data_IF_871646641330
#
_entry.id   IF_871646641330
#
_cell.length_a   1.000
_cell.length_b   1.000
_cell.length_c   1.000
_cell.angle_alpha   90.00
_cell.angle_beta   90.00
_cell.angle_gamma   90.00
#
_symmetry.space_group_name_H-M   'P 1'
#
loop_
_entity.id
_entity.type
_entity.pdbx_description
1 polymer ?
#
# COMPACT_ATOMS: atom_id res chain seq x y z
N UNK A 1 3.33 1.63 29.42
CA UNK A 1 3.04 2.28 28.51
C UNK A 1 2.59 3.22 28.96
N UNK A 2 3.15 4.72 28.63
CA UNK A 2 2.70 5.54 29.49
C UNK A 2 1.47 5.72 28.75
N UNK A 3 0.37 6.12 29.54
CA UNK A 3 -1.34 6.42 29.42
C UNK A 3 -1.27 7.53 28.42
N UNK A 4 -0.39 9.02 28.32
CA UNK A 4 -1.00 10.06 27.43
C UNK A 4 0.00 9.90 26.11
N UNK A 5 0.22 8.59 25.62
CA UNK A 5 -0.09 8.62 24.02
C UNK A 5 -0.28 7.66 23.31
N UNK A 6 -1.07 7.17 24.04
CA UNK A 6 -2.22 5.92 23.53
C UNK A 6 -3.57 6.51 22.59
N UNK A 7 -3.78 5.77 22.02
CA UNK A 7 -4.83 5.98 21.32
C UNK A 7 -6.38 6.11 21.79
N UNK A 8 -6.87 6.77 22.03
CA UNK A 8 -7.58 7.06 23.20
C UNK A 8 -9.14 7.55 22.24
N UNK A 9 -9.98 6.84 21.70
CA UNK A 9 -11.17 7.15 21.54
C UNK A 9 -12.28 8.10 22.39
N UNK A 10 -13.08 8.68 21.56
CA UNK A 10 -14.25 9.54 22.53
C UNK A 10 -15.40 8.93 23.26
N UNK A 11 -15.30 7.86 23.01
CA UNK A 11 -15.78 7.00 24.28
C UNK A 11 -15.01 6.67 25.25
N UNK A 12 -13.63 6.99 25.48
CA UNK A 12 -12.67 6.85 26.50
C UNK A 12 -12.04 5.52 26.14
N UNK A 13 -12.62 4.38 25.61
CA UNK A 13 -11.71 3.07 24.87
C UNK A 13 -10.48 3.54 24.18
N UNK A 14 -9.40 2.87 25.30
CA UNK A 14 -7.95 2.67 24.51
C UNK A 14 -7.78 1.34 23.40
N UNK A 15 -7.56 1.73 22.26
CA UNK A 15 -7.60 1.06 21.11
C UNK A 15 -6.28 -0.03 21.49
N UNK A 16 -5.16 0.16 21.49
CA UNK A 16 -4.48 -0.79 21.94
C UNK A 16 -4.64 -1.93 23.10
N UNK A 17 -4.88 -1.30 23.99
CA UNK A 17 -5.50 -2.13 25.26
C UNK A 17 -6.53 -3.26 24.76
N UNK A 18 -7.32 -2.81 23.81
CA UNK A 18 -8.91 -3.45 23.13
C UNK A 18 -7.73 -4.98 22.30
N UNK A 19 -7.28 -4.29 21.69
CA UNK A 19 -6.52 -4.94 20.85
C UNK A 19 -4.96 -6.21 21.48
N UNK A 20 -4.77 -5.51 22.41
CA UNK A 20 -3.67 -6.11 23.51
C UNK A 20 -4.32 -7.44 24.09
N UNK A 21 -5.76 -7.21 24.40
CA UNK A 21 -6.35 -8.58 25.09
C UNK A 21 -6.72 -9.71 24.31
N UNK A 22 -7.16 -9.10 23.53
CA UNK A 22 -7.60 -9.84 22.11
C UNK A 22 -6.56 -10.69 21.56
N UNK A 23 -5.73 -10.17 21.15
CA UNK A 23 -4.77 -10.73 20.30
C UNK A 23 -4.06 -11.94 21.90
N UNK A 24 -3.48 -11.40 23.27
CA UNK A 24 -3.57 -12.49 24.09
C UNK A 24 -4.22 -13.96 24.21
N UNK A 25 -5.23 -14.24 23.38
CA UNK A 25 -6.14 -15.14 23.72
C UNK A 25 -6.12 -15.89 22.36
N UNK A 26 -5.85 -15.37 21.19
CA UNK A 26 -5.44 -15.82 19.56
C UNK A 26 -4.49 -17.33 20.01
N UNK A 27 -4.63 -18.91 19.53
CA UNK A 27 -3.38 -19.60 19.81
C UNK A 27 -2.58 -19.24 18.29
N UNK A 28 -2.38 -18.29 17.63
CA UNK A 28 -2.27 -18.18 16.38
C UNK A 28 -1.98 -16.55 15.82
N UNK A 29 -0.89 -15.94 15.18
CA UNK A 29 -0.75 -14.76 15.11
C UNK A 29 -1.46 -13.86 14.06
N UNK A 30 -1.80 -13.03 14.01
CA UNK A 30 -2.84 -12.44 13.34
C UNK A 30 -2.26 -10.64 12.89
N UNK A 31 -2.39 -9.92 11.96
CA UNK A 31 -2.60 -8.23 11.38
C UNK A 31 -2.11 -7.54 12.77
N UNK A 32 -3.40 -7.78 13.92
CA UNK A 32 -3.40 -6.90 14.98
C UNK A 32 -2.15 -7.30 15.95
N UNK A 33 -1.60 -8.43 15.97
CA UNK A 33 -0.40 -8.33 16.49
C UNK A 33 0.59 -7.65 16.44
N UNK A 34 0.48 -7.28 15.19
CA UNK A 34 1.76 -6.12 14.33
C UNK A 34 1.03 -4.73 14.33
N UNK A 35 0.37 -4.59 15.27
CA UNK A 35 -0.45 -3.36 15.18
C UNK A 35 -1.14 -2.53 13.28
N UNK A 36 -1.32 -3.68 13.11
CA UNK A 36 -1.91 -3.23 11.72
C UNK A 36 -3.52 -3.94 11.79
N UNK A 37 -4.19 -2.62 11.96
CA UNK A 37 -5.61 -2.71 11.45
C UNK A 37 -6.34 -2.72 10.16
N UNK A 38 -6.73 -3.52 9.77
CA UNK A 38 -7.45 -3.99 8.43
C UNK A 38 -9.01 -3.89 8.62
N UNK A 39 -9.19 -2.61 7.85
CA UNK A 39 -10.21 -1.69 8.12
C UNK A 39 -11.56 -2.60 7.60
N UNK A 40 -10.93 -3.78 6.79
CA UNK A 40 -11.81 -5.13 6.25
C UNK A 40 -11.83 -6.33 6.89
N UNK A 41 -11.30 -6.14 7.78
CA UNK A 41 -10.98 -7.47 8.85
C UNK A 41 -12.50 -7.49 9.38
N UNK A 42 -13.32 -8.38 9.75
CA UNK A 42 -14.50 -8.71 10.48
C UNK A 42 -14.04 -9.17 11.65
N UNK A 43 -12.88 -9.61 11.74
CA UNK A 43 -12.77 -9.66 13.54
C UNK A 43 -12.00 -8.61 13.87
N UNK A 44 -11.23 -7.68 13.77
CA UNK A 44 -10.99 -6.78 14.75
C UNK A 44 -12.15 -5.55 14.06
N UNK A 45 -13.08 -5.64 13.37
CA UNK A 45 -13.86 -4.69 13.53
C UNK A 45 -15.23 -5.26 14.59
N UNK A 46 -15.00 -6.27 14.83
CA UNK A 46 -16.06 -6.96 16.29
C UNK A 46 -15.33 -6.72 17.73
N UNK A 47 -14.08 -6.02 17.77
CA UNK A 47 -13.62 -5.84 18.86
C UNK A 47 -14.47 -4.69 19.22
N UNK A 48 -15.10 -3.38 18.81
CA UNK A 48 -15.30 -2.32 19.07
C UNK A 48 -16.71 -2.23 18.08
N UNK A 49 -17.42 -0.93 19.71
CA UNK A 49 -18.89 -0.76 18.44
C UNK A 49 -18.80 -0.03 17.21
N UNK A 50 -20.08 -0.05 17.00
CA UNK A 50 -20.12 0.67 15.43
C UNK A 50 -19.75 2.19 15.08
N UNK A 51 -19.98 2.74 16.68
CA UNK A 51 -19.50 4.15 16.57
C UNK A 51 -18.27 4.61 16.50
N UNK A 52 -17.81 3.15 17.55
CA UNK A 52 -16.31 3.60 17.59
C UNK A 52 -15.61 2.85 16.61
N UNK A 53 -15.74 2.20 15.91
CA UNK A 53 -15.08 1.78 14.78
C UNK A 53 -15.45 2.78 13.13
N UNK A 54 -16.24 3.34 13.26
CA UNK A 54 -16.11 4.39 12.41
C UNK A 54 -15.45 5.85 12.84
N UNK A 55 -14.96 5.94 14.18
CA UNK A 55 -14.51 6.53 14.33
C UNK A 55 -12.82 6.78 14.15
N UNK A 56 -11.80 5.66 14.06
CA UNK A 56 -11.14 4.36 13.89
C UNK A 56 -10.64 4.66 12.12
N UNK A 57 -12.09 4.55 11.65
CA UNK A 57 -12.45 4.11 10.26
C UNK A 57 -11.75 6.04 9.64
N UNK A 58 -12.03 7.22 9.87
CA UNK A 58 -12.47 8.32 9.56
C UNK A 58 -11.29 9.13 10.07
N UNK A 59 -10.17 8.72 11.31
CA UNK A 59 -8.91 8.57 11.68
C UNK A 59 -7.75 8.15 10.72
N UNK A 60 -7.69 6.85 10.48
CA UNK A 60 -6.92 6.50 9.15
C UNK A 60 -7.16 7.12 8.30
N UNK A 61 -6.14 7.85 7.64
CA UNK A 61 -6.34 8.91 6.04
C UNK A 61 -6.13 7.99 5.15
N UNK A 62 -7.50 7.94 4.58
CA UNK A 62 -7.79 7.55 3.14
C UNK A 62 -6.46 7.60 2.36
N UNK A 63 -5.74 6.62 1.67
CA UNK A 63 -5.10 6.68 0.39
C UNK A 63 -5.96 7.54 -0.99
N UNK A 64 -5.26 9.16 -0.96
CA UNK A 64 -5.51 9.32 -2.35
C UNK A 64 -6.13 8.39 -2.86
N UNK A 65 -7.39 9.02 -3.46
CA UNK A 65 -7.16 7.82 -5.31
C UNK A 65 -6.27 7.58 -6.29
N UNK A 66 -6.15 6.66 -6.52
CA UNK A 66 -4.86 6.59 -7.51
C UNK A 66 -5.29 7.43 -8.44
N UNK A 67 -4.20 8.22 -8.76
CA UNK A 67 -4.03 8.88 -10.15
C UNK A 67 -4.01 8.69 -11.11
N UNK A 68 -5.30 8.72 -12.34
CA UNK A 68 -5.37 8.23 -13.22
C UNK A 68 -4.23 7.90 -14.34
N UNK A 69 -3.48 8.72 -14.37
CA UNK A 69 -1.80 8.97 -15.07
C UNK A 69 -1.25 7.37 -14.65
N UNK A 70 -0.82 7.96 -13.23
CA UNK A 70 -0.33 6.42 -12.50
C UNK A 70 -0.98 5.29 -13.13
N UNK A 71 -2.21 5.12 -12.89
CA UNK A 71 -2.87 3.93 -13.09
C UNK A 71 -2.49 3.11 -14.55
N UNK A 72 -2.66 4.50 -15.17
CA UNK A 72 -2.42 3.87 -17.05
C UNK A 72 -0.79 3.90 -17.19
N UNK A 73 0.11 4.49 -16.18
CA UNK A 73 1.46 3.72 -16.61
C UNK A 73 1.75 2.52 -15.85
N UNK A 74 1.10 1.84 -14.76
CA UNK A 74 1.56 0.95 -14.83
C UNK A 74 0.99 -0.28 -15.49
N UNK A 75 -0.74 0.19 -16.04
CA UNK A 75 -1.75 -0.89 -16.81
C UNK A 75 -0.61 -0.73 -18.04
N UNK A 76 -0.03 -0.20 -18.65
CA UNK A 76 1.12 -0.62 -19.67
C UNK A 76 1.80 -1.61 -19.42
N UNK A 77 2.07 -2.18 -18.49
CA UNK A 77 2.56 -3.55 -18.58
C UNK A 77 2.04 -4.49 -17.95
N UNK A 78 0.68 -4.45 -18.11
CA UNK A 78 -0.17 -5.37 -17.34
C UNK A 78 -0.60 -6.96 -18.32
N UNK A 79 -0.32 -7.13 -19.72
CA UNK A 79 -0.38 -7.63 -20.74
C UNK A 79 0.94 -8.58 -20.90
N UNK A 80 1.92 -8.22 -20.07
CA UNK A 80 3.33 -8.31 -20.24
C UNK A 80 3.89 -9.96 -19.34
N UNK A 81 4.26 -10.98 -20.21
CA UNK A 81 4.27 -12.20 -19.31
C UNK A 81 5.84 -12.72 -19.59
N UNK A 82 6.40 -11.84 -20.14
CA UNK A 82 8.15 -12.39 -20.11
C UNK A 82 9.27 -11.80 -20.27
N UNK A 83 9.97 -11.86 -19.59
CA UNK A 83 11.08 -10.74 -19.35
C UNK A 83 11.53 -10.11 -20.94
N UNK A 84 11.13 -11.38 -21.85
CA UNK A 84 12.13 -10.57 -22.94
C UNK A 84 10.92 -9.81 -23.17
N UNK A 85 9.73 -9.97 -23.47
CA UNK A 85 8.63 -8.89 -23.90
C UNK A 85 8.69 -7.79 -22.91
N UNK A 86 9.23 -7.45 -21.40
CA UNK A 86 9.19 -6.80 -20.63
C UNK A 86 10.60 -6.21 -21.23
N UNK A 87 11.32 -6.68 -21.55
CA UNK A 87 13.15 -5.69 -22.21
C UNK A 87 12.41 -5.30 -23.18
N UNK A 88 11.63 -5.50 -24.56
CA UNK A 88 10.94 -4.95 -25.33
C UNK A 88 10.03 -3.74 -25.38
N UNK A 89 9.36 -3.63 -24.38
CA UNK A 89 8.48 -2.78 -24.43
C UNK A 89 9.29 -1.44 -23.38
N UNK A 90 10.30 -1.81 -22.72
CA UNK A 90 11.19 -0.66 -21.78
C UNK A 90 11.77 -0.42 -23.13
N UNK A 91 12.27 -0.85 -24.22
CA UNK A 91 13.48 -0.45 -25.02
C UNK A 91 12.21 0.70 -26.47
N UNK A 92 11.50 0.41 -26.25
CA UNK A 92 10.44 0.74 -27.43
C UNK A 92 9.29 1.71 -27.18
N UNK A 93 9.59 2.13 -26.13
CA UNK A 93 8.41 3.25 -25.19
C UNK A 93 8.57 3.74 -24.54
N UNK A 94 8.06 4.87 -24.06
CA UNK A 94 9.12 5.68 -23.00
C UNK A 94 7.93 6.69 -22.10
N UNK A 95 8.02 6.26 -20.92
CA UNK A 95 7.28 7.51 -19.88
C UNK A 95 6.40 8.92 -20.33
N UNK A 96 7.94 9.33 -21.22
CA UNK A 96 7.65 10.51 -21.78
C UNK A 96 7.70 11.10 -23.27
N UNK A 97 7.31 11.46 -23.72
CA UNK A 97 7.64 12.13 -25.33
C UNK A 97 9.45 12.38 -24.96
N UNK A 98 9.82 12.16 -26.19
CA UNK A 98 11.14 12.38 -26.48
C UNK A 98 11.16 13.94 -26.37
N UNK A 99 10.80 14.51 -27.08
CA UNK A 99 10.73 16.07 -26.82
C UNK A 99 10.77 17.12 -26.13
N UNK A 100 9.24 16.48 -24.88
CA UNK A 100 8.93 17.18 -23.69
C UNK A 100 10.38 16.87 -22.45
N UNK A 101 10.38 18.01 -22.07
CA UNK A 101 10.82 18.57 -21.11
C UNK A 101 10.40 17.88 -19.66
N UNK A 102 11.33 17.15 -18.70
CA UNK A 102 10.74 16.39 -18.10
C UNK A 102 10.03 17.39 -16.57
N UNK A 103 8.84 17.46 -16.59
CA UNK A 103 8.12 18.14 -15.14
C UNK A 103 7.58 17.16 -13.97
N UNK A 104 8.38 17.78 -12.92
CA UNK A 104 8.01 16.40 -11.62
C UNK A 104 6.92 16.24 -11.49
N UNK A 105 5.99 17.28 -11.49
CA UNK A 105 4.75 17.05 -11.23
C UNK A 105 3.76 16.06 -11.75
N UNK A 106 4.01 16.00 -12.98
CA UNK A 106 3.31 15.14 -14.19
C UNK A 106 3.96 13.83 -14.66
N UNK A 107 5.76 13.94 -14.82
CA UNK A 107 6.00 12.58 -15.10
C UNK A 107 6.73 11.68 -13.37
N UNK A 108 6.95 12.52 -12.87
CA UNK A 108 7.56 11.84 -11.32
C UNK A 108 6.98 10.02 -11.12
N UNK A 109 5.41 10.05 -11.44
CA UNK A 109 5.10 9.05 -10.86
C UNK A 109 5.23 7.39 -12.21
N UNK A 110 4.90 8.07 -13.61
CA UNK A 110 5.08 7.38 -14.61
C UNK A 110 6.57 6.76 -14.90
N UNK A 111 7.88 7.80 -14.21
CA UNK A 111 9.19 7.90 -14.45
C UNK A 111 8.87 6.46 -13.13
N UNK A 112 8.73 6.50 -12.17
CA UNK A 112 8.77 5.79 -10.95
C UNK A 112 8.57 4.77 -11.40
N UNK A 113 7.71 3.85 -11.92
CA UNK A 113 6.99 2.70 -12.48
C UNK A 113 8.03 2.21 -13.37
N UNK A 114 8.36 3.01 -14.47
CA UNK A 114 9.47 2.43 -15.39
C UNK A 114 10.44 2.22 -14.71
N UNK A 115 10.89 3.07 -13.59
CA UNK A 115 12.37 2.79 -12.79
C UNK A 115 12.04 1.11 -11.92
N UNK A 116 11.32 1.04 -11.62
CA UNK A 116 10.37 -0.33 -10.82
C UNK A 116 10.44 -1.42 -12.19
N UNK A 117 9.80 -0.80 -12.99
CA UNK A 117 9.78 -2.65 -14.07
C UNK A 117 11.28 -3.17 -14.67
N UNK A 118 12.04 -1.73 -15.01
CA UNK A 118 13.56 -1.23 -15.15
C UNK A 118 14.07 -2.50 -13.85
N UNK A 119 14.12 -2.55 -12.72
CA UNK A 119 14.63 -3.78 -11.46
C UNK A 119 14.10 -4.86 -11.45
N UNK A 120 13.00 -4.89 -11.68
CA UNK A 120 12.28 -6.13 -11.63
C UNK A 120 12.97 -6.96 -12.75
N UNK A 121 12.78 -6.24 -13.94
CA UNK A 121 13.88 -6.97 -15.44
C UNK A 121 14.79 -7.13 -15.27
N UNK A 122 16.21 -6.53 -14.19
CA UNK A 122 17.51 -7.03 -13.98
C UNK A 122 17.31 -7.64 -12.70
N UNK A 123 16.63 -7.51 -11.78
CA UNK A 123 16.88 -8.81 -10.51
C UNK A 123 16.21 -10.45 -11.23
N UNK A 124 15.07 -10.22 -12.39
CA UNK A 124 14.97 -11.13 -12.75
C UNK A 124 16.55 -12.37 -13.19
N UNK A 125 17.36 -11.27 -13.86
CA UNK A 125 18.41 -12.31 -14.69
C UNK A 125 19.46 -12.86 -13.87
N UNK A 126 19.44 -11.95 -12.03
CA UNK A 126 20.39 -12.40 -11.29
C UNK A 126 20.04 -13.77 -11.05
N UNK A 127 18.70 -14.10 -11.17
CA UNK A 127 18.25 -15.58 -10.66
C UNK A 127 18.36 -16.61 -11.36
N UNK A 128 19.23 -16.15 -12.47
CA UNK A 128 19.80 -17.67 -13.55
C UNK A 128 20.99 -17.69 -14.09
N UNK A 129 21.85 -16.70 -13.41
CA UNK A 129 23.03 -16.95 -13.08
C UNK A 129 23.57 -17.76 -11.66
#
# INVERSE_FOLDING_TARGET
>A
MNKTHKWILSSGICVEDVIFDHCKKLSAESLLHSWIIDLDDKEAEALFTVEEWEEIRREIRKLSGTDGTFVNSVMRFADVKTTSELRYLLETTSFRNKDEPYDREKHYDAEWVELVMRKLLRRSQWNIA
#
